data_IF_511844748422
#
_entry.id   IF_511844748422
#
_cell.length_a   1.000
_cell.length_b   1.000
_cell.length_c   1.000
_cell.angle_alpha   90.00
_cell.angle_beta   90.00
_cell.angle_gamma   90.00
#
_symmetry.space_group_name_H-M   'P 1'
#
loop_
_entity.id
_entity.type
_entity.pdbx_description
1 polymer ?
#
# COMPACT_ATOMS: atom_id res chain seq x y z
N UNK A 1 -10.57 -5.76 -4.45
CA UNK A 1 -11.88 -6.22 -3.45
C UNK A 1 -11.70 -4.31 -2.97
N UNK A 2 -12.78 -4.02 -2.92
CA UNK A 2 -13.09 -2.80 -1.80
C UNK A 2 -13.24 -2.83 -0.18
N UNK A 3 -12.91 -2.22 0.72
CA UNK A 3 -13.23 -2.25 2.13
C UNK A 3 -14.46 -1.28 2.52
N UNK A 4 -14.83 -2.46 3.56
CA UNK A 4 -15.92 -2.40 4.31
C UNK A 4 -17.53 -2.11 3.33
N UNK A 5 -17.82 -2.81 2.14
CA UNK A 5 -18.69 -3.23 0.81
C UNK A 5 -19.98 -4.31 1.45
N UNK A 6 -20.58 -3.67 1.82
CA UNK A 6 -21.80 -4.72 2.40
C UNK A 6 -22.14 -5.61 1.18
N UNK A 7 -22.12 -5.16 0.21
CA UNK A 7 -23.17 -5.92 -0.93
C UNK A 7 -22.39 -7.37 -1.46
N UNK A 8 -21.54 -7.78 -0.59
CA UNK A 8 -20.39 -9.07 -1.29
C UNK A 8 -20.40 -9.41 0.16
N UNK A 9 -20.37 -11.13 0.22
CA UNK A 9 -20.08 -11.99 1.45
C UNK A 9 -18.63 -12.18 0.87
N UNK A 10 -17.86 -11.48 1.60
CA UNK A 10 -16.41 -12.14 1.67
C UNK A 10 -15.24 -13.08 1.38
N UNK A 11 -15.90 -13.92 2.32
CA UNK A 11 -16.03 -15.48 2.65
C UNK A 11 -16.02 -16.27 1.57
N UNK A 12 -17.64 -15.77 1.23
CA UNK A 12 -18.13 -16.78 0.37
C UNK A 12 -17.26 -16.59 -1.20
N UNK A 13 -17.19 -15.22 -1.77
CA UNK A 13 -16.23 -15.10 -2.93
C UNK A 13 -15.25 -15.45 -2.93
N UNK A 14 -13.98 -15.38 -1.49
CA UNK A 14 -12.58 -16.43 -0.95
C UNK A 14 -12.61 -17.45 -1.67
N UNK A 15 -13.78 -18.56 -1.53
CA UNK A 15 -13.80 -19.61 -1.77
C UNK A 15 -13.66 -19.88 -3.33
N UNK A 16 -13.98 -18.92 -4.46
CA UNK A 16 -13.65 -19.11 -5.74
C UNK A 16 -12.67 -18.27 -6.77
N UNK A 17 -11.83 -17.46 -5.80
CA UNK A 17 -10.46 -16.97 -6.36
C UNK A 17 -9.49 -17.83 -5.30
N UNK A 18 -8.30 -17.30 -6.82
CA UNK A 18 -6.99 -18.30 -6.05
C UNK A 18 -6.65 -17.51 -4.86
N UNK A 19 -6.53 -16.23 -5.06
CA UNK A 19 -5.83 -15.12 -3.84
C UNK A 19 -6.22 -13.70 -3.59
N UNK A 20 -6.50 -14.12 -2.30
CA UNK A 20 -7.00 -12.65 -1.73
C UNK A 20 -6.19 -11.54 -2.16
N UNK A 21 -7.13 -10.39 -2.57
CA UNK A 21 -6.43 -8.84 -2.36
C UNK A 21 -7.53 -8.03 -2.43
N UNK A 22 -6.67 -6.86 -1.90
CA UNK A 22 -7.60 -5.58 -1.45
C UNK A 22 -6.65 -4.29 -2.03
N UNK A 23 -7.32 -3.46 -1.52
CA UNK A 23 -6.67 -1.78 -2.20
C UNK A 23 -7.11 -1.23 -0.92
N UNK A 24 -5.60 -0.36 -0.44
CA UNK A 24 -6.16 0.66 0.73
C UNK A 24 -5.06 1.56 0.54
N UNK A 25 -6.06 2.73 1.08
CA UNK A 25 -5.67 3.93 1.08
C UNK A 25 -5.55 5.06 2.41
N UNK A 26 -5.21 4.46 3.30
CA UNK A 26 -5.77 4.87 4.66
C UNK A 26 -4.83 6.21 4.38
N UNK A 27 -6.40 6.97 5.69
CA UNK A 27 -5.78 9.05 5.21
C UNK A 27 -5.02 8.75 6.62
N UNK A 28 -3.64 9.19 6.67
CA UNK A 28 -2.59 9.16 8.02
C UNK A 28 -3.00 10.55 8.45
N UNK A 29 -3.67 11.41 8.33
CA UNK A 29 -4.34 12.89 8.98
C UNK A 29 -5.51 13.68 8.83
N UNK A 30 -6.20 12.76 9.29
CA UNK A 30 -7.54 12.93 9.69
C UNK A 30 -7.90 13.58 10.92
N UNK A 31 -8.34 14.60 10.94
CA UNK A 31 -8.32 15.50 12.12
C UNK A 31 -9.41 14.49 13.36
N UNK A 32 -9.78 13.85 13.03
CA UNK A 32 -10.98 12.58 13.85
C UNK A 32 -9.97 11.84 14.73
N UNK A 33 -8.87 10.91 13.56
CA UNK A 33 -8.21 10.00 14.13
C UNK A 33 -6.65 9.87 14.00
N UNK A 34 -6.18 9.52 15.16
CA UNK A 34 -4.72 9.84 15.20
C UNK A 34 -3.97 8.15 14.57
N UNK A 35 -2.85 8.69 14.13
CA UNK A 35 -2.00 7.66 13.52
C UNK A 35 -1.90 6.17 14.06
N UNK A 36 -2.15 6.26 15.31
CA UNK A 36 -2.34 5.02 15.78
C UNK A 36 -3.85 4.12 15.80
N UNK A 37 -5.04 4.83 15.75
CA UNK A 37 -6.20 4.26 14.91
C UNK A 37 -6.03 3.63 13.78
N UNK A 38 -5.92 4.67 12.79
CA UNK A 38 -5.64 4.45 11.42
C UNK A 38 -4.51 3.12 11.25
N UNK A 39 -3.50 2.91 12.29
CA UNK A 39 -2.92 1.71 12.04
C UNK A 39 -3.54 0.75 12.29
N UNK A 40 -4.43 0.30 13.24
CA UNK A 40 -5.20 -0.52 14.01
C UNK A 40 -6.15 -0.72 12.81
N UNK A 41 -6.67 0.13 12.43
CA UNK A 41 -8.14 -0.26 11.98
C UNK A 41 -7.53 -0.84 10.68
N UNK A 42 -6.54 -0.28 10.01
CA UNK A 42 -5.53 -1.02 8.49
C UNK A 42 -4.83 -2.28 8.83
N UNK A 43 -4.33 -2.38 10.16
CA UNK A 43 -4.00 -3.43 10.67
C UNK A 43 -5.46 -4.89 10.84
N UNK A 44 -6.49 -4.55 11.55
CA UNK A 44 -7.53 -5.58 11.48
C UNK A 44 -8.36 -5.50 10.18
N UNK A 45 -7.49 -4.94 9.15
CA UNK A 45 -8.32 -5.41 8.00
C UNK A 45 -7.00 -6.14 6.93
N UNK A 46 -6.31 -6.24 6.84
CA UNK A 46 -4.78 -6.69 6.57
C UNK A 46 -4.94 -8.19 7.68
N UNK A 47 -5.45 -8.56 8.63
CA UNK A 47 -5.82 -9.36 9.33
C UNK A 47 -7.32 -10.40 8.87
N UNK A 48 -7.89 -9.62 8.57
CA UNK A 48 -9.60 -10.41 8.03
C UNK A 48 -9.04 -10.58 6.59
N UNK A 49 -8.46 -10.23 5.60
CA UNK A 49 -8.02 -10.63 4.07
C UNK A 49 -7.25 -11.74 4.58
N UNK A 50 -6.56 -11.53 5.34
CA UNK A 50 -5.10 -13.15 5.51
C UNK A 50 -6.49 -14.24 5.86
N UNK A 51 -6.93 -13.81 6.94
CA UNK A 51 -7.91 -14.70 7.81
C UNK A 51 -9.30 -15.70 6.64
N UNK A 52 -9.03 -14.95 5.62
CA UNK A 52 -10.49 -15.30 4.42
C UNK A 52 -9.84 -16.31 3.82
N UNK A 53 -8.71 -16.95 3.78
CA UNK A 53 -7.92 -18.39 3.22
C UNK A 53 -6.95 -18.64 4.23
N UNK A 54 -6.43 -18.32 4.77
CA UNK A 54 -5.09 -18.34 5.74
C UNK A 54 -3.78 -18.45 4.82
N UNK A 55 -3.77 -17.55 4.21
CA UNK A 55 -3.08 -17.34 3.13
C UNK A 55 -2.55 -15.77 2.68
N UNK A 56 -1.32 -16.26 2.16
CA UNK A 56 -0.82 -14.83 2.10
C UNK A 56 -1.74 -13.98 1.04
N UNK A 57 -1.96 -12.50 1.47
CA UNK A 57 -2.77 -12.18 0.28
C UNK A 57 -1.96 -11.09 -0.34
N UNK A 58 -2.17 -9.94 -1.32
CA UNK A 58 -2.08 -9.01 -1.77
C UNK A 58 -2.55 -7.65 -1.54
N UNK A 59 -1.84 -6.78 -1.67
CA UNK A 59 -2.26 -5.50 -1.53
C UNK A 59 -1.67 -4.85 -2.51
N UNK A 60 -3.39 -4.97 -3.35
CA UNK A 60 -3.36 -4.57 -5.04
C UNK A 60 -3.23 -3.25 -4.97
N UNK A 61 -3.52 -2.06 -4.79
CA UNK A 61 -3.45 -1.01 -4.27
C UNK A 61 -2.87 -0.31 -3.23
N UNK A 62 -1.89 0.66 -2.93
CA UNK A 62 -1.69 1.71 -2.21
C UNK A 62 -0.91 3.06 -2.37
N UNK A 63 -1.00 4.04 -1.90
CA UNK A 63 -0.57 5.33 -2.63
C UNK A 63 0.96 5.41 -2.24
N UNK A 64 1.55 5.71 -2.43
CA UNK A 64 2.96 6.13 -2.87
C UNK A 64 3.06 7.78 -1.53
N UNK A 65 2.28 8.65 -1.95
CA UNK A 65 2.25 9.90 -1.75
C UNK A 65 0.60 10.57 -1.00
N UNK A 66 0.21 10.91 -1.17
CA UNK A 66 -1.83 11.11 -1.58
C UNK A 66 -2.41 10.80 -2.32
N UNK A 67 -3.79 11.08 -2.56
CA UNK A 67 -5.07 10.21 -2.92
C UNK A 67 -5.61 12.00 -3.63
N UNK A 68 -5.98 11.63 -4.74
CA UNK A 68 -7.13 13.12 -4.60
C UNK A 68 -8.40 13.59 -4.61
N UNK A 69 -9.05 12.13 -4.35
CA UNK A 69 -10.20 11.99 -4.01
C UNK A 69 -10.37 12.60 -2.75
N UNK A 70 -9.75 12.83 -1.76
CA UNK A 70 -9.32 13.15 -0.25
C UNK A 70 -10.04 14.93 -0.54
N UNK A 71 -10.84 14.98 0.75
CA UNK A 71 -10.81 16.59 0.92
C UNK A 71 -9.99 17.22 1.04
N UNK A 72 -9.02 17.24 1.58
CA UNK A 72 -7.79 17.78 1.92
C UNK A 72 -6.86 16.48 1.26
N UNK A 73 -5.98 17.03 0.33
CA UNK A 73 -4.93 15.88 -0.05
C UNK A 73 -3.10 16.29 0.70
N UNK A 74 -2.78 15.57 1.34
CA UNK A 74 -1.88 15.64 1.93
C UNK A 74 -0.94 14.56 1.69
N UNK A 75 0.72 14.96 1.61
CA UNK A 75 1.38 13.64 1.89
C UNK A 75 1.60 13.16 2.79
N UNK A 76 2.36 12.00 2.75
CA UNK A 76 2.40 11.08 4.19
C UNK A 76 3.32 11.75 4.68
N UNK A 77 3.74 11.94 6.19
CA UNK A 77 4.49 12.49 6.93
C UNK A 77 6.23 11.22 6.67
N UNK A 78 6.89 11.82 6.47
CA UNK A 78 7.79 10.59 6.42
C UNK A 78 8.10 9.61 7.44
N UNK A 79 8.25 8.37 7.41
CA UNK A 79 8.22 7.03 7.70
C UNK A 79 7.23 6.72 7.81
N UNK A 80 5.72 7.01 7.50
CA UNK A 80 4.32 6.42 7.15
C UNK A 80 4.40 5.44 6.13
N UNK A 81 5.27 5.83 5.20
CA UNK A 81 4.69 5.26 3.89
C UNK A 81 5.77 3.59 4.38
N UNK A 82 7.00 3.87 4.63
CA UNK A 82 7.53 2.99 5.43
C UNK A 82 6.56 1.73 6.50
N UNK A 83 6.19 2.47 7.53
CA UNK A 83 5.34 2.01 7.89
C UNK A 83 4.05 0.93 8.09
N UNK A 84 3.56 1.64 7.11
CA UNK A 84 2.23 1.40 6.48
C UNK A 84 2.90 -0.10 5.36
N UNK A 85 4.24 0.02 4.62
CA UNK A 85 4.52 -0.94 4.21
C UNK A 85 4.87 -2.23 5.29
N UNK A 86 5.67 -2.19 5.96
CA UNK A 86 5.73 -2.97 6.92
C UNK A 86 4.81 -3.22 7.89
N UNK A 87 3.82 -2.93 8.29
CA UNK A 87 2.87 -3.16 8.47
C UNK A 87 1.92 -4.26 7.57
N UNK A 88 1.16 -3.61 6.62
CA UNK A 88 1.03 -5.24 5.77
C UNK A 88 1.59 -6.10 5.54
N UNK A 89 2.92 -6.25 5.36
CA UNK A 89 3.50 -7.56 5.61
C UNK A 89 3.72 -8.38 6.78
N UNK A 90 3.69 -7.93 7.82
CA UNK A 90 3.77 -8.41 9.30
C UNK A 90 2.19 -9.13 9.50
N UNK A 91 1.31 -8.22 8.45
CA UNK A 91 -0.04 -9.06 8.62
C UNK A 91 -0.12 -9.91 7.97
N UNK A 92 1.23 -10.37 6.98
CA UNK A 92 0.96 -11.71 5.84
C UNK A 92 0.65 -11.64 4.46
N UNK A 93 0.65 -9.81 3.97
CA UNK A 93 0.72 -10.00 2.88
C UNK A 93 2.34 -10.54 2.15
N UNK A 94 2.57 -10.96 1.13
CA UNK A 94 3.33 -11.34 0.08
C UNK A 94 3.36 -10.33 -1.02
N UNK A 95 2.65 -9.02 -1.24
CA UNK A 95 3.25 -8.12 -1.58
C UNK A 95 2.37 -6.77 -1.44
N UNK A 96 2.97 -5.70 -1.53
CA UNK A 96 2.26 -4.21 -1.40
C UNK A 96 2.65 -3.33 -2.60
N UNK A 97 1.33 -3.19 -3.71
CA UNK A 97 1.66 -2.35 -5.10
C UNK A 97 1.17 -1.26 -5.02
N UNK A 98 1.87 0.38 -5.78
CA UNK A 98 1.53 1.03 -5.53
C UNK A 98 1.14 1.86 -6.99
N UNK A 99 0.05 2.23 -6.62
CA UNK A 99 -0.91 3.30 -7.26
C UNK A 99 -0.20 4.61 -7.24
N UNK A 100 0.39 5.42 -7.77
CA UNK A 100 0.50 5.19 -9.46
C UNK A 100 2.34 5.43 -9.54
N UNK A 101 3.07 4.55 -10.66
CA UNK A 101 4.70 4.58 -11.10
C UNK A 101 4.50 6.29 -11.06
N UNK A 102 4.40 6.54 -12.06
CA UNK A 102 4.29 8.18 -13.11
C UNK A 102 2.79 8.81 -12.81
N UNK A 103 2.75 10.16 -12.53
CA UNK A 103 1.68 10.68 -12.33
C UNK A 103 1.54 11.06 -13.79
N UNK A 104 -0.19 10.48 -13.93
CA UNK A 104 -0.97 10.77 -15.09
C UNK A 104 -0.79 12.52 -16.11
N UNK A 105 -0.98 11.92 -17.36
CA UNK A 105 -1.03 13.48 -17.71
C UNK A 105 -2.33 14.28 -18.15
N UNK A 106 -3.05 13.36 -17.71
CA UNK A 106 -5.10 13.47 -17.85
C UNK A 106 -5.93 12.29 -17.26
N UNK A 107 -7.34 12.82 -17.21
CA UNK A 107 -8.01 12.15 -16.68
C UNK A 107 -8.07 12.39 -15.08
N UNK A 108 -9.26 11.41 -14.84
CA UNK A 108 -9.35 12.07 -13.50
C UNK A 108 -8.08 11.92 -12.00
N UNK A 109 -6.98 10.76 -12.20
CA UNK A 109 -6.16 10.46 -11.92
C UNK A 109 -5.03 11.04 -11.85
N UNK A 110 -5.09 12.46 -12.77
CA UNK A 110 -4.03 12.91 -13.19
C UNK A 110 -3.00 13.98 -11.94
N UNK A 111 -3.99 14.03 -10.92
CA UNK A 111 -3.30 14.71 -9.42
C UNK A 111 -3.35 13.48 -8.44
N UNK A 112 -3.58 12.41 -8.70
CA UNK A 112 -3.11 11.57 -7.77
C UNK A 112 -1.43 11.20 -7.60
N UNK A 113 -1.15 11.37 -6.59
CA UNK A 113 0.30 10.87 -5.96
C UNK A 113 1.02 9.87 -6.52
N UNK A 114 2.14 9.25 -6.96
CA UNK A 114 3.08 9.03 -7.56
C UNK A 114 4.31 8.95 -7.53
N UNK A 115 5.09 7.84 -7.71
CA UNK A 115 6.69 7.61 -7.74
C UNK A 115 7.26 9.08 -8.44
N UNK A 116 7.33 8.87 -9.46
CA UNK A 116 7.55 9.87 -10.39
C UNK A 116 6.44 11.31 -10.75
N UNK A 117 6.45 12.62 -10.45
CA UNK A 117 6.01 13.73 -10.70
C UNK A 117 5.51 14.15 -12.09
N UNK A 118 4.88 14.79 -12.66
CA UNK A 118 4.75 15.27 -13.46
C UNK A 118 6.08 15.68 -14.25
N UNK A 119 6.79 16.26 -14.07
CA UNK A 119 8.20 16.98 -14.64
C UNK A 119 9.27 15.76 -14.68
N UNK A 120 9.05 14.54 -14.42
CA UNK A 120 10.04 13.78 -14.47
C UNK A 120 10.63 13.60 -13.23
N UNK A 121 10.61 14.30 -12.19
CA UNK A 121 11.02 14.22 -11.05
C UNK A 121 10.89 13.12 -9.98
N UNK A 122 11.72 12.37 -8.99
CA UNK A 122 11.01 11.60 -7.95
C UNK A 122 10.70 12.09 -7.30
N UNK A 123 9.57 12.52 -7.21
CA UNK A 123 8.74 13.25 -6.01
C UNK A 123 8.44 12.60 -4.91
N UNK A 124 8.62 11.38 -4.70
CA UNK A 124 9.02 10.16 -4.02
C UNK A 124 9.98 9.60 -3.84
N UNK A 125 11.38 10.33 -3.80
CA UNK A 125 12.65 10.01 -3.43
C UNK A 125 12.64 9.30 -2.33
N UNK A 126 12.22 10.11 -0.76
CA UNK A 126 12.22 9.18 0.28
C UNK A 126 11.56 8.56 0.50
N UNK A 127 10.30 7.65 0.07
CA UNK A 127 9.70 6.04 -0.33
C UNK A 127 10.36 5.48 -0.85
N UNK A 128 10.92 6.02 -2.10
CA UNK A 128 12.11 4.60 -3.14
C UNK A 128 13.08 4.35 -2.07
N UNK A 129 13.75 5.16 -1.73
CA UNK A 129 15.04 5.23 -0.77
C UNK A 129 14.51 4.00 0.27
N UNK A 130 13.37 4.61 0.93
CA UNK A 130 12.55 3.27 2.14
C UNK A 130 12.14 2.09 1.67
N UNK A 131 11.79 2.02 0.44
CA UNK A 131 11.19 0.81 -0.42
C UNK A 131 12.65 -0.24 -0.30
N UNK A 132 13.39 0.72 -0.95
CA UNK A 132 15.04 0.20 -0.75
C UNK A 132 15.57 -0.77 0.19
N UNK A 133 15.65 0.38 1.30
CA UNK A 133 16.01 -0.59 2.70
C UNK A 133 15.08 -1.29 3.30
N UNK A 134 13.91 -1.44 3.29
CA UNK A 134 13.00 -2.28 3.55
C UNK A 134 13.59 -3.80 2.87
N UNK A 135 13.43 -3.65 1.40
CA UNK A 135 13.76 -4.67 0.59
C UNK A 135 15.19 -5.63 1.30
N UNK A 136 15.84 -4.82 1.44
CA UNK A 136 17.44 -4.76 2.03
C UNK A 136 17.04 -5.58 3.23
N UNK A 137 16.32 -4.93 4.26
CA UNK A 137 16.26 -5.39 5.33
C UNK A 137 15.29 -6.91 5.47
N UNK A 138 14.75 -7.11 4.67
CA UNK A 138 13.88 -8.13 4.27
C UNK A 138 14.59 -9.59 3.62
N UNK A 139 15.06 -8.82 2.87
CA UNK A 139 16.25 -10.18 2.30
C UNK A 139 17.29 -10.66 3.47
N UNK A 140 17.64 -10.27 4.46
CA UNK A 140 18.38 -10.89 5.96
C UNK A 140 17.40 -11.58 6.47
N UNK A 141 16.21 -11.10 6.35
CA UNK A 141 15.44 -12.30 7.03
C UNK A 141 14.28 -13.05 6.76
N UNK A 142 14.23 -12.80 5.69
CA UNK A 142 13.00 -13.73 4.41
C UNK A 142 13.83 -14.28 3.29
N UNK A 143 14.12 -15.92 2.48
CA UNK A 143 14.30 -16.33 1.50
C UNK A 143 13.67 -15.39 0.67
N UNK A 144 13.51 -13.68 -0.08
CA UNK A 144 13.25 -13.59 -1.27
C UNK A 144 14.70 -12.80 -1.81
N UNK A 145 15.27 -13.31 -2.42
CA UNK A 145 16.05 -13.08 -3.69
C UNK A 145 15.47 -12.61 -4.77
N UNK A 146 14.53 -11.87 -5.11
CA UNK A 146 13.92 -10.75 -6.39
C UNK A 146 13.53 -9.05 -5.73
N UNK A 147 13.39 -9.10 -4.67
CA UNK A 147 12.88 -7.41 -5.24
C UNK A 147 13.30 -6.27 -5.36
N UNK A 148 15.07 -6.50 -4.73
CA UNK A 148 16.04 -5.64 -4.63
C UNK A 148 16.30 -4.86 -5.91
N UNK A 149 16.16 -5.75 -7.18
CA UNK A 149 16.36 -5.83 -8.46
C UNK A 149 15.43 -4.98 -9.70
N UNK A 150 14.59 -4.78 -8.85
CA UNK A 150 13.03 -4.58 -9.86
C UNK A 150 12.86 -3.22 -9.01
N UNK A 151 13.05 -2.60 -7.99
CA UNK A 151 12.99 -1.37 -7.49
C UNK A 151 13.93 -0.59 -7.24
N UNK A 152 15.03 -1.16 -7.27
CA UNK A 152 16.23 -0.21 -6.30
C UNK A 152 17.44 -0.43 -8.00
N UNK A 153 17.07 -0.75 -8.98
CA UNK A 153 17.75 -0.30 -10.01
C UNK A 153 19.50 -1.16 -10.02
N UNK A 154 20.21 -1.15 -10.62
CA UNK A 154 22.06 -1.35 -10.04
C UNK A 154 22.65 -0.32 -9.59
#
# INVERSE_FOLDING_TARGET
MMYRFDGIDYFKMAKEIDVASWDNYPTWHKPTETVEETALDTAMMHDLYYSMKGKPFLLMESSPSFTNWQPVSKQKKPGIAELSALQTVAHGADSVLYFQWRASRGAEEKLHGAVIGHDGREDARPFRETLCKLADSMNRWVFAARWSSLVCGP
#
